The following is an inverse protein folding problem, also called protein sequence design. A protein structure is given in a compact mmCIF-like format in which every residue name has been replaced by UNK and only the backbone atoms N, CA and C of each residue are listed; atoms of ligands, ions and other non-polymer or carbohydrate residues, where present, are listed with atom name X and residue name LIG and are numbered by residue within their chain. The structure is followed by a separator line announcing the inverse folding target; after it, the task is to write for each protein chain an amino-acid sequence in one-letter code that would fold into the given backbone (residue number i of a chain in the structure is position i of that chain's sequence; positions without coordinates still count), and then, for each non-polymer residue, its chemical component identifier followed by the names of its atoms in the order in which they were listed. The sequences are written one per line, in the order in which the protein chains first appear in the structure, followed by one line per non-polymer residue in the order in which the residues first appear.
data_IF_190180865414
#
_entry.id   IF_190180865414
#
_cell.length_a   1.000
_cell.length_b   1.000
_cell.length_c   1.000
_cell.angle_alpha   90.00
_cell.angle_beta   90.00
_cell.angle_gamma   90.00
#
_symmetry.space_group_name_H-M   'P 1'
#
loop_
_entity.id
_entity.type
_entity.pdbx_description
1 polymer ?
#
# COMPACT_ATOMS: atom_id res chain seq x y z
N UNK A 1 5.47 13.75 -3.98
CA UNK A 1 5.08 12.32 -3.59
C UNK A 1 6.76 11.45 -3.67
N UNK A 2 7.27 10.81 -3.16
CA UNK A 2 8.28 10.31 -3.93
C UNK A 2 7.96 9.16 -3.10
N UNK A 3 7.86 8.43 -4.16
CA UNK A 3 7.51 6.88 -3.54
C UNK A 3 9.12 5.48 -3.86
N UNK A 4 9.40 5.32 -3.17
CA UNK A 4 10.70 5.26 -3.11
C UNK A 4 10.74 2.82 -3.66
N UNK A 5 9.43 2.55 -3.37
CA UNK A 5 9.60 1.48 -3.58
C UNK A 5 8.59 0.94 -3.02
N UNK A 6 7.63 -0.31 -3.95
CA UNK A 6 6.54 -0.67 -4.69
C UNK A 6 6.63 -2.28 -4.41
N UNK A 7 5.85 -3.38 -3.50
CA UNK A 7 5.74 -4.31 -3.80
C UNK A 7 4.91 -4.92 -3.53
N UNK A 8 3.67 -5.24 -4.54
CA UNK A 8 2.61 -6.54 -4.35
C UNK A 8 3.42 -7.69 -3.51
N UNK A 9 2.40 -7.31 -2.34
CA UNK A 9 2.31 -8.67 -0.90
C UNK A 9 1.58 -9.47 -1.20
N UNK A 10 0.03 -9.28 -2.09
CA UNK A 10 -1.03 -10.02 -1.57
C UNK A 10 -1.54 -10.03 -3.38
N UNK A 11 -2.02 -10.87 -3.70
CA UNK A 11 -3.04 -11.25 -5.06
C UNK A 11 -4.06 -12.47 -5.05
N UNK A 12 -4.79 -12.02 -5.00
CA UNK A 12 -6.18 -13.14 -5.04
C UNK A 12 -6.84 -12.49 -6.26
N UNK A 13 -7.24 -14.00 -7.10
CA UNK A 13 -8.36 -13.80 -8.56
C UNK A 13 -9.91 -14.00 -7.93
N UNK A 14 -10.72 -13.46 -8.16
CA UNK A 14 -12.08 -13.56 -7.77
C UNK A 14 -13.16 -12.92 -9.01
N UNK A 15 -13.60 -14.01 -9.79
CA UNK A 15 -14.59 -14.47 -10.80
C UNK A 15 -13.70 -13.64 -12.31
N UNK A 16 -14.12 -12.53 -12.10
CA UNK A 16 -13.51 -11.74 -12.92
C UNK A 16 -12.83 -10.41 -12.56
N UNK A 17 -12.22 -10.36 -11.52
CA UNK A 17 -11.73 -9.39 -10.93
C UNK A 17 -10.32 -9.81 -9.98
N UNK A 18 -9.33 -9.14 -9.76
CA UNK A 18 -8.34 -8.94 -9.16
C UNK A 18 -8.52 -8.32 -7.68
N UNK A 19 -8.11 -8.74 -6.57
CA UNK A 19 -8.01 -7.92 -5.35
C UNK A 19 -6.56 -8.31 -4.52
N UNK A 20 -5.76 -7.10 -4.76
CA UNK A 20 -4.18 -7.18 -4.22
C UNK A 20 -4.00 -6.41 -3.34
N UNK A 21 -2.91 -6.09 -2.62
CA UNK A 21 -2.28 -5.45 -1.66
C UNK A 21 -0.94 -5.30 -1.90
N UNK A 22 -0.87 -3.77 -1.54
CA UNK A 22 0.75 -2.83 -2.35
C UNK A 22 1.24 -2.49 -1.04
N UNK A 23 2.05 -3.06 -1.17
CA UNK A 23 3.11 -2.19 0.05
C UNK A 23 4.22 -1.64 -0.74
N UNK A 24 3.80 0.31 -0.03
CA UNK A 24 4.51 1.36 -0.78
C UNK A 24 5.68 1.56 0.22
N UNK A 25 6.37 1.88 0.10
CA UNK A 25 7.38 3.10 0.92
C UNK A 25 7.46 4.86 0.52
N UNK A 26 7.11 5.80 1.28
CA UNK A 26 7.12 7.05 0.88
C UNK A 26 7.08 7.96 2.25
N UNK A 27 8.09 9.06 1.82
CA UNK A 27 8.14 9.99 2.88
C UNK A 27 7.08 10.13 3.54
N UNK A 28 7.24 10.56 5.16
CA UNK A 28 6.01 10.79 5.69
C UNK A 28 5.36 12.55 5.09
N UNK A 29 4.84 12.26 4.94
CA UNK A 29 4.02 13.82 3.79
C UNK A 29 3.67 14.94 5.29
N UNK A 30 3.58 14.25 6.41
CA UNK A 30 3.06 15.20 7.44
C UNK A 30 4.52 16.16 8.14
N UNK A 31 5.71 14.86 7.48
CA UNK A 31 7.19 15.53 8.47
C UNK A 31 7.57 16.36 7.34
N UNK A 32 7.33 15.97 6.12
CA UNK A 32 7.76 17.14 4.92
C UNK A 32 6.51 18.04 5.18
N UNK A 33 5.79 18.00 5.30
CA UNK A 33 5.23 19.72 5.36
C UNK A 33 5.13 20.66 6.56
N UNK A 34 5.43 20.19 7.36
CA UNK A 34 6.26 20.49 8.89
C UNK A 34 7.62 20.94 8.66
N UNK A 35 8.40 20.75 7.15
CA UNK A 35 9.88 20.83 7.40
C UNK A 35 10.95 20.16 8.34
N UNK A 36 10.04 19.32 8.54
CA UNK A 36 11.18 18.25 9.45
C UNK A 36 11.87 17.19 8.86
N UNK A 37 13.07 16.27 9.76
CA UNK A 37 13.47 15.86 9.14
C UNK A 37 12.40 14.50 8.26
N UNK A 38 13.27 14.40 6.87
CA UNK A 38 12.26 12.94 6.26
C UNK A 38 12.34 11.92 7.09
N UNK A 39 11.18 11.07 7.30
CA UNK A 39 11.15 9.70 7.91
C UNK A 39 10.25 9.08 6.77
N UNK A 40 10.77 7.49 5.80
CA UNK A 40 10.11 7.09 5.40
C UNK A 40 8.80 6.25 5.74
N UNK A 41 7.94 6.11 5.68
CA UNK A 41 6.48 5.28 6.00
C UNK A 41 6.12 4.42 5.15
N UNK A 42 5.91 3.22 5.76
CA UNK A 42 5.33 2.10 5.37
C UNK A 42 3.94 2.10 4.69
N UNK A 43 3.03 2.18 3.84
CA UNK A 43 1.87 2.19 3.66
C UNK A 43 1.31 0.92 2.93
N UNK A 44 0.05 0.51 3.10
CA UNK A 44 -0.27 -0.60 2.73
C UNK A 44 -1.96 0.02 1.43
N UNK A 45 -2.35 -0.60 0.30
CA UNK A 45 -2.77 -0.35 0.09
C UNK A 45 -3.64 -1.83 -1.08
N UNK A 46 -5.19 -1.49 -0.54
CA UNK A 46 -6.04 -2.05 -1.43
C UNK A 46 -5.97 -1.97 -2.68
N UNK A 47 -5.90 -2.97 -3.88
CA UNK A 47 -6.49 -2.58 -5.20
C UNK A 47 -7.17 -3.38 -6.12
N UNK A 48 -7.84 -2.74 -6.47
CA UNK A 48 -9.20 -4.33 -6.91
C UNK A 48 -9.04 -3.30 -8.76
N UNK A 49 -8.73 -4.73 -10.05
CA UNK A 49 -8.81 -4.78 -11.11
C UNK A 49 -9.13 -5.23 -11.67
N UNK A 50 -9.65 -5.25 -12.90
CA UNK A 50 -10.33 -6.09 -14.05
C UNK A 50 -9.27 -7.40 -14.38
N UNK A 51 -10.20 -8.16 -15.54
CA UNK A 51 -9.46 -9.18 -15.91
C UNK A 51 -8.14 -8.76 -16.60
N UNK A 52 -8.43 -7.25 -17.49
CA UNK A 52 -7.35 -6.82 -18.28
C UNK A 52 -6.11 -6.53 -17.58
N UNK A 53 -6.67 -6.33 -15.95
CA UNK A 53 -5.79 -5.76 -14.78
C UNK A 53 -5.50 -4.37 -15.30
N UNK A 54 -6.59 -3.49 -15.03
CA UNK A 54 -7.23 -2.52 -15.69
C UNK A 54 -7.26 -1.78 -13.67
N UNK A 55 -7.15 -0.93 -13.14
CA UNK A 55 -7.26 -0.61 -11.84
C UNK A 55 -8.85 -0.02 -12.03
N UNK A 56 -9.38 -0.80 -11.17
CA UNK A 56 -10.94 0.07 -11.18
C UNK A 56 -11.66 0.52 -9.68
N UNK A 57 -10.44 0.31 -8.22
CA UNK A 57 -10.32 0.68 -7.75
C UNK A 57 -9.29 0.41 -6.52
N UNK A 58 -9.04 1.40 -5.25
CA UNK A 58 -7.88 1.64 -4.35
C UNK A 58 -8.69 2.26 -2.81
N UNK A 59 -7.93 1.65 -2.09
CA UNK A 59 -7.96 2.55 -0.97
C UNK A 59 -6.76 2.31 -0.41
N UNK A 60 -6.58 3.08 1.12
CA UNK A 60 -5.28 2.99 1.67
C UNK A 60 -5.79 2.34 2.87
N UNK A 61 -4.90 1.23 3.45
CA UNK A 61 -5.37 0.22 4.41
C UNK A 61 -4.87 1.22 5.92
N UNK A 62 -5.77 1.06 7.17
CA UNK A 62 -5.24 1.51 8.44
C UNK A 62 -4.16 0.60 8.78
N UNK A 63 -4.85 -0.56 8.78
CA UNK A 63 -4.05 -1.79 9.04
C UNK A 63 -4.22 -3.21 8.19
N UNK A 64 -2.89 -4.06 7.99
CA UNK A 64 -3.11 -5.11 7.30
C UNK A 64 -3.01 -6.62 8.48
N UNK A 65 -4.06 -6.97 8.51
CA UNK A 65 -4.13 -7.97 9.95
C UNK A 65 -3.11 -9.47 8.98
N UNK A 66 -1.78 -9.56 9.61
CA UNK A 66 -0.83 -10.48 9.39
C UNK A 66 0.60 -10.05 9.81
N UNK A 67 1.12 -8.45 10.41
CA UNK A 67 1.71 -7.76 10.70
C UNK A 67 2.48 -7.33 11.72
N UNK A 68 1.26 -7.46 12.81
CA UNK A 68 1.49 -7.09 14.15
C UNK A 68 2.22 -8.06 15.17
N UNK A 69 2.82 -9.10 14.40
CA UNK A 69 2.90 -9.89 15.50
C UNK A 69 4.54 -10.11 15.13
N UNK A 70 5.69 -9.31 14.96
CA UNK A 70 7.02 -9.46 15.35
C UNK A 70 7.24 -8.13 15.71
N UNK A 71 6.64 -7.75 17.05
CA UNK A 71 7.00 -6.88 17.72
C UNK A 71 6.80 -7.86 19.43
N UNK A 72 7.93 -8.42 19.97
CA UNK A 72 7.90 -8.78 20.92
C UNK A 72 9.37 -9.21 21.40
#
# INVERSE_FOLDING_TARGET
MNCYDVTVIKIEKSKESWNTVAEVYEDDSFLKSMNLPPKQVRLFYAVRMDEKLEITAFERLTSFAGMDSDEQ
#
